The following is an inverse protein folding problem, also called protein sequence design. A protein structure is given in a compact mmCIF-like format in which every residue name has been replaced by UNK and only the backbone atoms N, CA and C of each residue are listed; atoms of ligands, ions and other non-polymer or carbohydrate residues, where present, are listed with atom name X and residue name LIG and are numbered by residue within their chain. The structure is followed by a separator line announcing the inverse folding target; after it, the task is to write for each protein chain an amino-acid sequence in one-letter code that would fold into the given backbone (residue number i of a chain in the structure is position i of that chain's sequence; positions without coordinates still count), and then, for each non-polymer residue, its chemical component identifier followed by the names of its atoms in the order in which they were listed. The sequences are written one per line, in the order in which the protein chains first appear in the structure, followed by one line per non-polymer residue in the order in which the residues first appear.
data_IF_856093799193
#
_entry.id   IF_856093799193
#
_cell.length_a   1.000
_cell.length_b   1.000
_cell.length_c   1.000
_cell.angle_alpha   90.00
_cell.angle_beta   90.00
_cell.angle_gamma   90.00
#
_symmetry.space_group_name_H-M   'P 1'
#
loop_
_entity.id
_entity.type
_entity.pdbx_description
1 polymer ?
#
# COMPACT_ATOMS: atom_id res chain seq x y z
N UNK A 1 18.62 -2.67 -12.31
CA UNK A 1 18.95 -4.81 -12.15
C UNK A 1 17.64 -5.43 -12.07
N UNK A 2 17.11 -5.31 -10.58
CA UNK A 2 15.96 -6.67 -10.36
C UNK A 2 14.63 -5.87 -10.93
N UNK A 3 14.01 -4.47 -11.10
CA UNK A 3 13.20 -3.96 -11.87
C UNK A 3 12.78 -5.01 -13.13
N UNK A 4 13.90 -5.01 -13.92
CA UNK A 4 13.87 -5.41 -15.29
C UNK A 4 14.24 -6.70 -15.64
N UNK A 5 14.23 -7.53 -14.39
CA UNK A 5 14.61 -8.72 -14.18
C UNK A 5 12.71 -9.60 -14.10
N UNK A 6 12.21 -8.20 -12.80
CA UNK A 6 10.92 -8.71 -12.75
C UNK A 6 9.70 -8.42 -13.84
N UNK A 7 10.18 -7.18 -14.59
CA UNK A 7 9.60 -7.14 -15.85
C UNK A 7 9.38 -8.33 -17.03
N UNK A 8 10.80 -8.54 -17.31
CA UNK A 8 11.04 -9.38 -17.79
C UNK A 8 10.52 -11.18 -17.57
N UNK A 9 10.35 -11.02 -16.56
CA UNK A 9 9.52 -12.11 -15.77
C UNK A 9 8.13 -12.25 -16.22
N UNK A 10 7.76 -10.46 -16.06
CA UNK A 10 6.17 -10.83 -16.72
C UNK A 10 5.94 -10.64 -18.08
N UNK A 11 6.94 -10.42 -19.17
CA UNK A 11 6.79 -10.60 -20.00
C UNK A 11 6.35 -12.35 -20.16
N UNK A 12 7.29 -13.16 -19.29
CA UNK A 12 7.35 -14.56 -19.92
C UNK A 12 6.40 -15.62 -18.81
N UNK A 13 6.08 -14.96 -17.81
CA UNK A 13 5.40 -15.94 -16.98
C UNK A 13 3.68 -15.30 -17.01
N UNK A 14 3.27 -14.40 -17.64
CA UNK A 14 2.16 -13.94 -17.64
C UNK A 14 0.91 -14.83 -18.73
N UNK A 15 -0.03 -14.56 -18.38
CA UNK A 15 -1.26 -15.87 -19.05
C UNK A 15 -1.26 -14.92 -21.13
N UNK A 16 -0.14 -15.84 -21.83
CA UNK A 16 -0.16 -15.54 -23.01
C UNK A 16 -1.19 -15.25 -23.67
N UNK A 17 -1.92 -14.12 -24.68
CA UNK A 17 -2.66 -13.87 -25.57
C UNK A 17 -2.31 -14.22 -27.20
N UNK A 18 -2.36 -14.43 -27.43
CA UNK A 18 -1.92 -14.78 -29.32
C UNK A 18 -2.48 -14.29 -29.85
N UNK A 19 -3.53 -14.42 -30.09
CA UNK A 19 -4.72 -13.47 -31.03
C UNK A 19 -5.57 -12.24 -30.61
N UNK A 20 -5.50 -11.52 -29.26
CA UNK A 20 -5.82 -10.28 -29.01
C UNK A 20 -4.31 -9.95 -28.35
N UNK A 21 -3.86 -8.62 -28.79
CA UNK A 21 -2.95 -7.81 -28.58
C UNK A 21 -3.32 -7.25 -27.46
N UNK A 22 -4.29 -6.57 -26.92
CA UNK A 22 -4.81 -5.35 -26.26
C UNK A 22 -4.94 -6.33 -24.88
N UNK A 23 -5.27 -7.51 -24.87
CA UNK A 23 -5.66 -8.86 -24.24
C UNK A 23 -4.48 -9.24 -23.39
N UNK A 24 -3.22 -9.33 -24.05
CA UNK A 24 -2.07 -9.80 -24.16
C UNK A 24 -1.31 -8.86 -23.10
N UNK A 25 -1.39 -7.74 -23.66
CA UNK A 25 -0.87 -6.53 -22.79
C UNK A 25 -1.51 -6.01 -21.69
N UNK A 26 -2.82 -6.39 -21.20
CA UNK A 26 -3.93 -6.26 -19.98
C UNK A 26 -3.07 -7.21 -18.67
N UNK A 27 -3.03 -8.89 -19.43
CA UNK A 27 -2.58 -9.79 -18.84
C UNK A 27 -1.00 -9.48 -18.41
N UNK A 28 -0.11 -9.24 -19.10
CA UNK A 28 1.10 -8.67 -18.72
C UNK A 28 0.90 -7.50 -17.33
N UNK A 29 0.25 -6.61 -17.67
CA UNK A 29 -0.43 -5.57 -16.87
C UNK A 29 -0.36 -5.50 -15.71
N UNK A 30 -1.30 -7.07 -15.32
CA UNK A 30 -1.93 -7.67 -14.42
C UNK A 30 -1.06 -8.34 -13.26
N UNK A 31 -0.38 -9.32 -13.99
CA UNK A 31 0.42 -10.02 -13.18
C UNK A 31 1.53 -8.90 -13.03
N UNK A 32 2.39 -7.35 -13.76
CA UNK A 32 3.48 -7.22 -13.65
C UNK A 32 3.10 -6.37 -12.09
N UNK A 33 1.61 -5.69 -11.56
CA UNK A 33 1.36 -4.90 -11.22
C UNK A 33 1.36 -6.18 -9.57
N UNK A 34 0.65 -6.99 -9.52
CA UNK A 34 0.90 -7.89 -8.92
C UNK A 34 2.11 -8.27 -8.20
N UNK A 35 3.11 -8.44 -9.53
CA UNK A 35 4.69 -9.04 -8.70
C UNK A 35 4.87 -7.95 -8.32
N UNK A 36 5.12 -6.45 -8.61
CA UNK A 36 5.55 -5.44 -7.92
C UNK A 36 5.49 -5.46 -6.55
N UNK A 37 3.88 -5.40 -6.35
CA UNK A 37 3.22 -5.10 -4.99
C UNK A 37 3.53 -6.49 -3.78
N UNK A 38 3.45 -7.90 -4.73
CA UNK A 38 3.97 -8.90 -3.36
C UNK A 38 5.40 -8.91 -3.15
N UNK A 39 6.30 -8.06 -4.20
CA UNK A 39 7.95 -8.04 -3.85
C UNK A 39 8.11 -6.75 -2.71
N UNK A 40 7.42 -5.85 -3.20
CA UNK A 40 7.73 -4.38 -2.30
C UNK A 40 7.44 -5.00 -0.53
N UNK A 41 6.11 -5.51 -0.89
CA UNK A 41 5.38 -6.21 0.22
C UNK A 41 6.35 -7.19 1.44
N UNK A 42 6.87 -7.82 0.72
CA UNK A 42 8.28 -8.46 1.55
C UNK A 42 9.07 -7.35 2.52
N UNK A 43 9.52 -6.27 2.16
CA UNK A 43 10.38 -5.40 2.42
C UNK A 43 9.98 -4.32 3.45
N UNK A 44 8.66 -4.46 3.24
CA UNK A 44 7.66 -3.11 4.17
C UNK A 44 7.09 -3.59 5.53
N UNK A 45 7.08 -2.71 6.84
CA UNK A 45 6.34 -3.17 7.63
C UNK A 45 4.77 -3.30 7.35
N UNK A 46 3.38 -4.21 8.31
CA UNK A 46 2.36 -3.66 8.07
C UNK A 46 1.91 -3.06 7.53
N UNK A 47 1.91 -1.91 8.78
CA UNK A 47 1.14 -0.75 8.30
C UNK A 47 1.43 0.29 7.17
N UNK A 48 2.46 -0.10 6.82
CA UNK A 48 2.78 0.88 5.48
C UNK A 48 2.31 -0.01 3.95
N UNK A 49 1.98 -0.86 4.31
CA UNK A 49 1.63 -2.04 2.94
C UNK A 49 0.26 -1.21 2.33
N UNK A 50 -1.04 -0.79 3.10
CA UNK A 50 -1.76 -0.02 2.86
C UNK A 50 -1.57 1.19 1.74
N UNK A 51 -0.56 2.24 2.50
CA UNK A 51 0.05 3.30 1.76
C UNK A 51 0.71 2.70 0.29
N UNK A 52 1.58 1.65 0.15
CA UNK A 52 1.92 1.23 -0.97
C UNK A 52 0.90 1.38 -2.31
N UNK A 53 -0.17 0.27 -1.59
CA UNK A 53 -1.56 0.00 -2.55
C UNK A 53 -2.26 1.28 -3.09
N UNK A 54 -2.63 1.92 -1.99
CA UNK A 54 -2.95 3.20 -2.25
C UNK A 54 -2.19 4.36 -3.54
N UNK A 55 -0.86 4.21 -3.27
CA UNK A 55 -0.15 5.42 -4.06
C UNK A 55 0.05 4.53 -5.54
N UNK A 56 0.07 2.69 -5.39
CA UNK A 56 0.11 1.94 -6.78
C UNK A 56 -1.16 2.93 -8.04
N UNK A 57 -2.40 2.92 -6.84
CA UNK A 57 -3.53 3.42 -7.66
C UNK A 57 -3.53 4.50 -8.44
N UNK A 58 -3.15 5.86 -7.29
CA UNK A 58 -3.18 7.29 -7.20
C UNK A 58 -1.80 7.69 -8.40
N UNK A 59 -0.78 6.85 -9.02
CA UNK A 59 0.02 6.77 -10.03
C UNK A 59 -0.83 5.90 -11.07
N UNK A 60 -1.60 4.93 -11.04
CA UNK A 60 -2.25 4.00 -12.14
C UNK A 60 -3.31 5.50 -12.99
N UNK A 61 -4.29 6.08 -11.86
CA UNK A 61 -5.44 6.96 -12.52
C UNK A 61 -4.58 8.32 -12.58
N UNK A 62 -2.94 8.56 -12.75
CA UNK A 62 -2.80 9.52 -13.07
C UNK A 62 -3.15 11.20 -12.17
N UNK A 63 -3.79 10.83 -10.58
CA UNK A 63 -4.32 11.64 -9.94
C UNK A 63 -3.81 12.55 -10.51
N UNK A 64 -4.91 14.07 -10.03
CA UNK A 64 -4.68 15.74 -10.68
C UNK A 64 -3.84 15.57 -8.73
N UNK A 65 -2.66 16.33 -9.23
CA UNK A 65 -1.39 16.63 -7.56
C UNK A 65 -2.86 17.57 -6.81
N UNK A 66 -3.47 18.43 -7.12
CA UNK A 66 -3.98 19.57 -6.19
C UNK A 66 -4.75 18.57 -5.44
N UNK A 67 -5.74 18.19 -6.10
CA UNK A 67 -6.98 17.30 -4.58
C UNK A 67 -6.06 16.18 -3.90
N UNK A 68 -4.66 15.56 -3.98
CA UNK A 68 -3.69 14.69 -3.55
C UNK A 68 -3.44 15.70 -2.28
N UNK A 69 -2.87 16.77 -2.88
CA UNK A 69 -1.68 17.57 -1.78
C UNK A 69 -3.03 17.70 -1.14
N UNK A 70 -3.95 17.91 -0.93
CA UNK A 70 -5.37 18.91 -0.30
C UNK A 70 -5.57 17.22 0.48
N UNK A 71 -5.69 16.16 0.21
CA UNK A 71 -6.15 15.18 1.01
C UNK A 71 -4.88 14.90 1.69
N UNK A 72 -3.59 15.32 1.47
CA UNK A 72 -2.25 14.73 2.66
C UNK A 72 -1.95 16.09 3.54
N UNK A 73 -2.61 17.61 2.96
CA UNK A 73 -2.40 18.92 4.13
C UNK A 73 -3.45 19.44 4.59
N UNK A 74 -4.88 18.95 4.05
CA UNK A 74 -6.04 19.92 4.42
C UNK A 74 -6.07 21.21 4.18
N UNK A 75 -4.75 21.62 2.69
CA UNK A 75 -5.12 22.97 2.57
C UNK A 75 -4.31 23.88 2.86
N UNK A 76 -4.17 25.13 2.70
CA UNK A 76 -3.37 26.08 3.33
C UNK A 76 -4.20 27.25 4.34
N UNK A 77 -4.26 27.39 5.59
CA UNK A 77 -4.65 28.14 6.36
C UNK A 77 -4.35 29.59 5.64
N UNK A 78 -6.03 30.09 5.17
CA UNK A 78 -6.56 31.40 4.95
C UNK A 78 -6.89 32.11 6.47
N UNK A 79 -6.62 33.29 6.57
CA UNK A 79 -7.23 33.65 7.87
C UNK A 79 -8.96 34.03 7.97
N UNK A 80 -9.30 34.12 7.00
CA UNK A 80 -10.40 34.73 6.09
C UNK A 80 -12.19 33.74 6.30
N UNK A 81 -12.02 32.76 7.37
CA UNK A 81 -13.54 31.90 7.57
C UNK A 81 -13.96 31.99 8.79
N UNK A 82 -15.03 32.65 8.95
CA UNK A 82 -15.68 32.82 10.23
C UNK A 82 -15.83 31.85 10.65
N UNK A 83 -16.79 31.62 12.29
CA UNK A 83 -17.28 30.58 12.76
C UNK A 83 -18.42 29.92 12.00
N UNK A 84 -18.19 28.50 12.56
CA UNK A 84 -18.83 27.38 11.91
C UNK A 84 -20.79 27.88 11.76
N UNK A 85 -21.37 27.60 11.41
CA UNK A 85 -22.79 27.98 11.14
C UNK A 85 -23.73 26.98 11.44
N UNK A 86 -23.10 25.70 11.99
CA UNK A 86 -23.55 24.27 12.24
C UNK A 86 -22.44 23.96 13.72
N UNK A 87 -24.12 24.19 14.43
CA UNK A 87 -23.86 23.71 16.17
C UNK A 87 -23.51 22.63 16.12
N UNK A 88 -23.18 21.45 15.42
CA UNK A 88 -22.50 19.96 15.91
C UNK A 88 -21.68 19.94 14.85
N UNK A 89 -20.84 21.18 14.04
CA UNK A 89 -19.60 21.12 13.37
C UNK A 89 -18.63 22.03 14.08
N UNK A 90 -17.33 21.57 14.69
CA UNK A 90 -16.41 22.52 15.01
C UNK A 90 -16.15 23.56 14.04
N UNK A 91 -15.81 24.28 14.47
CA UNK A 91 -15.32 25.71 13.49
C UNK A 91 -14.11 25.19 13.31
N UNK A 92 -13.00 24.32 13.71
CA UNK A 92 -11.68 23.67 12.86
C UNK A 92 -12.11 23.30 11.33
N UNK A 93 -12.91 21.90 11.68
CA UNK A 93 -13.69 21.61 10.45
C UNK A 93 -14.28 22.34 9.68
N UNK A 94 -14.87 23.15 10.11
CA UNK A 94 -15.91 24.28 8.84
C UNK A 94 -14.49 24.52 8.51
N UNK A 95 -14.12 25.37 8.61
CA UNK A 95 -12.51 25.85 8.17
C UNK A 95 -11.72 25.19 7.30
N UNK A 96 -11.67 24.05 7.86
CA UNK A 96 -11.30 22.79 6.58
C UNK A 96 -12.40 22.56 5.46
N UNK A 97 -13.41 22.43 5.81
CA UNK A 97 -14.69 22.36 4.81
C UNK A 97 -14.34 23.49 3.61
N UNK A 98 -14.54 25.07 4.33
CA UNK A 98 -14.78 26.05 3.03
C UNK A 98 -13.39 26.04 2.75
N UNK A 99 -11.84 25.98 3.22
CA UNK A 99 -10.59 25.63 1.92
C UNK A 99 -11.22 24.37 1.10
N UNK A 100 -11.42 23.38 0.99
CA UNK A 100 -11.97 22.59 0.16
C UNK A 100 -12.46 22.98 -1.10
N UNK A 101 -13.13 24.27 -1.20
CA UNK A 101 -13.85 24.85 -2.09
C UNK A 101 -12.28 25.42 -3.51
N UNK A 102 -11.82 25.55 -2.83
CA UNK A 102 -9.92 25.52 -3.65
C UNK A 102 -10.38 24.81 -4.68
N UNK A 103 -10.63 23.54 -4.49
CA UNK A 103 -10.90 22.25 -5.48
C UNK A 103 -12.25 22.37 -6.24
N UNK A 104 -11.61 23.00 -7.48
CA UNK A 104 -12.82 22.61 -8.49
C UNK A 104 -13.98 21.75 -8.38
N UNK A 105 -13.37 20.25 -7.89
CA UNK A 105 -14.39 19.67 -7.50
C UNK A 105 -15.27 19.04 -6.05
N UNK A 106 -14.64 20.27 -5.52
CA UNK A 106 -15.36 20.46 -4.05
C UNK A 106 -16.18 21.80 -4.13
N UNK A 107 -16.22 23.25 -4.68
CA UNK A 107 -16.33 24.14 -4.43
C UNK A 107 -17.74 23.89 -4.07
N UNK A 108 -18.88 22.99 -4.24
CA UNK A 108 -20.38 22.19 -4.12
C UNK A 108 -20.69 21.46 -2.46
N UNK A 109 -19.35 21.75 -1.64
CA UNK A 109 -19.28 21.26 -0.66
C UNK A 109 -19.88 22.11 0.89
N UNK A 110 -19.43 23.21 1.07
CA UNK A 110 -19.85 24.01 2.01
C UNK A 110 -21.11 24.27 2.02
N UNK A 111 -21.54 24.74 0.62
CA UNK A 111 -23.09 25.30 0.42
C UNK A 111 -23.97 23.91 0.48
N UNK A 112 -23.91 22.98 0.62
CA UNK A 112 -24.73 21.77 0.04
C UNK A 112 -24.98 21.07 1.67
N UNK A 113 -23.54 21.46 2.76
CA UNK A 113 -23.43 20.83 4.10
C UNK A 113 -24.70 21.69 4.59
N UNK A 114 -24.33 23.22 4.18
CA UNK A 114 -25.72 23.97 5.11
C UNK A 114 -26.70 24.20 4.10
N UNK A 115 -27.45 23.78 3.31
CA UNK A 115 -28.66 23.59 2.73
C UNK A 115 -29.27 21.97 3.06
N UNK A 116 -28.26 20.90 3.60
CA UNK A 116 -28.79 19.23 3.80
C UNK A 116 -28.12 19.25 5.77
N UNK A 117 -28.18 19.80 7.31
CA UNK A 117 -27.12 19.92 7.60
C UNK A 117 -27.52 18.40 8.68
N UNK A 118 -29.02 18.38 8.44
CA UNK A 118 -29.15 16.97 8.92
C UNK A 118 -28.60 15.96 8.65
N UNK A 119 -28.69 16.02 7.32
CA UNK A 119 -28.13 14.34 6.35
C UNK A 119 -26.48 14.03 6.56
N UNK A 120 -25.67 15.48 6.71
CA UNK A 120 -24.47 15.58 7.13
C UNK A 120 -24.12 15.88 8.53
N UNK A 121 -25.09 15.44 9.58
CA UNK A 121 -24.95 15.25 10.49
C UNK A 121 -25.09 13.96 10.85
N UNK A 122 -26.21 13.54 10.11
CA UNK A 122 -26.14 11.72 10.73
C UNK A 122 -25.07 11.24 9.74
N UNK A 123 -24.17 11.23 8.90
CA UNK A 123 -22.78 11.09 8.48
C UNK A 123 -22.30 11.43 9.26
N UNK A 124 -21.59 12.12 10.13
CA UNK A 124 -20.37 13.13 11.27
C UNK A 124 -20.97 12.24 12.08
N UNK A 125 -21.96 11.80 12.70
CA UNK A 125 -22.18 10.50 14.02
C UNK A 125 -22.05 9.67 13.49
N UNK A 126 -22.20 9.05 12.43
CA UNK A 126 -22.30 7.77 11.49
C UNK A 126 -21.06 6.73 12.56
N UNK A 127 -21.06 5.44 13.28
CA UNK A 127 -19.98 4.32 13.64
C UNK A 127 -19.44 4.03 12.20
N UNK A 128 -20.21 3.98 11.43
CA UNK A 128 -19.34 3.64 9.83
C UNK A 128 -20.28 4.39 8.89
N UNK A 129 -19.43 5.53 8.91
CA UNK A 129 -20.00 6.79 7.49
C UNK A 129 -19.99 6.04 5.73
N UNK A 130 -19.54 4.69 5.98
CA UNK A 130 -18.87 4.33 4.68
C UNK A 130 -19.93 3.49 3.90
N UNK A 131 -20.40 2.52 5.27
CA UNK A 131 -21.56 1.61 4.95
C UNK A 131 -22.83 2.26 4.57
N UNK A 132 -23.17 3.17 4.97
CA UNK A 132 -24.01 3.79 4.81
C UNK A 132 -24.55 5.16 3.75
N UNK A 133 -26.19 5.52 4.14
CA UNK A 133 -26.11 6.37 2.89
C UNK A 133 -24.99 7.55 2.83
N UNK A 134 -24.40 7.88 1.75
CA UNK A 134 -23.38 9.03 1.37
C UNK A 134 -24.48 10.50 1.47
N UNK A 135 -24.22 11.81 2.08
CA UNK A 135 -24.78 12.64 1.89
C UNK A 135 -24.95 13.28 0.73
N UNK A 136 -23.59 13.54 0.07
CA UNK A 136 -23.48 14.11 -1.38
C UNK A 136 -24.07 13.33 -2.59
N UNK A 137 -24.36 13.90 -3.57
CA UNK A 137 -24.83 13.76 -4.71
C UNK A 137 -24.34 12.75 -5.72
N UNK A 138 -25.12 11.65 -6.00
CA UNK A 138 -23.87 10.62 -6.44
C UNK A 138 -23.63 10.96 -7.84
N UNK A 139 -23.95 12.61 -8.44
CA UNK A 139 -22.95 12.80 -9.77
C UNK A 139 -21.77 13.32 -8.77
N UNK A 140 -21.64 13.80 -7.89
CA UNK A 140 -20.25 14.20 -7.58
C UNK A 140 -19.47 13.56 -6.78
N UNK A 141 -20.04 12.10 -6.83
CA UNK A 141 -18.88 11.21 -6.33
C UNK A 141 -18.81 9.93 -7.26
N UNK A 142 -19.34 9.88 -8.32
CA UNK A 142 -19.84 9.10 -9.31
C UNK A 142 -19.01 9.78 -11.47
N UNK A 143 -18.42 11.03 -10.81
CA UNK A 143 -18.02 12.17 -12.46
C UNK A 143 -17.34 11.26 -12.82
N UNK A 144 -16.96 11.23 -14.15
CA UNK A 144 -16.38 10.21 -14.98
C UNK A 144 -14.61 10.77 -14.66
N UNK A 145 -13.91 9.78 -14.87
CA UNK A 145 -12.31 10.50 -15.01
C UNK A 145 -11.39 9.72 -13.47
N UNK A 146 -12.53 9.30 -12.79
CA UNK A 146 -10.92 8.95 -12.03
C UNK A 146 -10.81 9.95 -10.80
N UNK A 147 -11.06 11.20 -10.79
CA UNK A 147 -11.71 12.02 -9.52
C UNK A 147 -12.80 11.43 -8.53
N UNK A 148 -13.19 10.74 -8.73
CA UNK A 148 -14.63 10.18 -8.24
C UNK A 148 -14.42 9.74 -6.65
N UNK A 149 -13.49 8.80 -6.79
CA UNK A 149 -13.46 8.27 -5.50
C UNK A 149 -12.49 9.44 -4.45
N UNK A 150 -11.60 10.22 -5.26
CA UNK A 150 -10.84 10.99 -4.33
C UNK A 150 -11.52 12.23 -3.62
N UNK A 151 -12.99 12.14 -4.40
CA UNK A 151 -13.87 13.05 -3.37
C UNK A 151 -14.35 12.54 -2.20
N UNK A 152 -14.39 11.55 -2.40
CA UNK A 152 -15.23 10.39 -0.85
C UNK A 152 -14.05 10.43 -0.05
N UNK A 153 -12.62 10.27 -0.14
CA UNK A 153 -12.15 10.37 0.39
C UNK A 153 -11.59 11.98 1.29
N UNK A 154 -12.03 12.92 0.23
CA UNK A 154 -11.49 14.00 0.90
C UNK A 154 -12.52 14.37 1.99
N UNK A 155 -13.94 14.12 1.76
CA UNK A 155 -15.01 14.30 2.56
C UNK A 155 -14.99 13.60 3.86
N UNK A 156 -14.65 12.44 3.72
CA UNK A 156 -13.77 11.36 4.45
C UNK A 156 -13.19 11.81 5.73
N UNK A 157 -11.64 12.77 5.08
CA UNK A 157 -10.53 13.28 5.42
C UNK A 157 -11.10 14.68 6.61
N UNK A 158 -11.66 15.05 5.79
CA UNK A 158 -12.36 16.77 6.51
C UNK A 158 -13.58 16.35 7.64
N UNK A 159 -14.35 15.24 7.62
CA UNK A 159 -15.60 15.06 8.37
C UNK A 159 -15.36 13.82 9.40
N UNK A 160 -14.70 12.97 8.76
CA UNK A 160 -14.18 11.27 9.74
C UNK A 160 -12.97 11.04 9.70
N UNK A 161 -11.86 11.81 9.84
CA UNK A 161 -10.51 10.93 9.21
C UNK A 161 -9.90 9.84 10.46
N UNK A 162 -11.13 9.36 11.72
CA UNK A 162 -11.13 8.58 12.33
C UNK A 162 -11.21 7.03 11.16
N UNK A 163 -12.17 7.82 10.25
CA UNK A 163 -12.64 6.06 9.69
C UNK A 163 -12.11 5.72 8.09
N UNK A 164 -10.69 6.87 7.37
CA UNK A 164 -10.74 7.20 6.45
C UNK A 164 -9.90 5.51 6.30
N UNK A 165 -9.38 5.09 7.12
CA UNK A 165 -8.35 3.71 6.58
C UNK A 165 -9.27 2.70 6.01
N UNK A 166 -10.74 2.44 6.50
CA UNK A 166 -11.38 1.82 5.90
C UNK A 166 -11.83 2.71 4.54
N UNK A 167 -11.86 3.53 4.38
CA UNK A 167 -12.87 4.24 2.68
C UNK A 167 -11.20 4.01 1.64
N UNK A 168 -10.10 4.51 2.22
CA UNK A 168 -8.61 4.06 1.29
C UNK A 168 -8.68 2.32 1.13
N UNK A 169 -8.92 1.34 1.86
CA UNK A 169 -8.84 -0.34 1.74
C UNK A 169 -10.49 -0.22 0.93
N UNK A 170 -11.45 0.56 0.37
CA UNK A 170 -12.28 0.23 -0.13
C UNK A 170 -12.09 0.76 -1.66
N UNK A 171 -11.15 1.61 -1.85
CA UNK A 171 -10.74 3.08 -3.26
C UNK A 171 -9.82 1.86 -3.45
N UNK A 172 -8.60 1.24 -2.62
CA UNK A 172 -7.89 0.24 -3.39
C UNK A 172 -8.83 -0.92 -3.85
N UNK A 173 -9.38 -1.67 -3.40
CA UNK A 173 -10.06 -2.85 -3.51
C UNK A 173 -10.59 -2.74 -4.96
N UNK A 174 -11.51 -1.49 -5.02
CA UNK A 174 -12.17 -1.08 -6.48
C UNK A 174 -11.59 -1.07 -7.56
N UNK A 175 -10.50 -0.90 -7.31
CA UNK A 175 -9.23 -0.54 -8.67
C UNK A 175 -8.33 -1.44 -8.83
N UNK A 176 -7.49 -2.14 -7.50
CA UNK A 176 -6.65 -3.35 -8.38
C UNK A 176 -7.11 -4.49 -7.61
N UNK A 177 -7.92 -4.80 -6.64
CA UNK A 177 -9.28 -5.69 -6.46
C UNK A 177 -8.22 -5.84 -4.88
N UNK A 178 -9.09 -7.01 -4.18
CA UNK A 178 -9.15 -7.87 -2.63
C UNK A 178 -7.50 -8.06 -2.35
N UNK A 179 -6.82 -8.75 -3.21
CA UNK A 179 -5.38 -9.07 -3.23
C UNK A 179 -4.36 -8.06 -2.88
N UNK A 180 -4.36 -7.01 -3.31
CA UNK A 180 -3.92 -5.81 -3.15
C UNK A 180 -3.97 -4.91 -1.04
N UNK A 181 -5.24 -5.51 -0.79
CA UNK A 181 -5.10 -5.28 0.79
C UNK A 181 -5.08 -6.16 1.59
N UNK A 182 -4.69 -7.42 1.05
CA UNK A 182 -4.46 -8.29 1.56
C UNK A 182 -3.17 -9.16 1.41
N UNK A 183 -2.25 -8.63 2.35
CA UNK A 183 -0.80 -9.14 2.10
C UNK A 183 -0.37 -10.36 2.25
N UNK A 184 0.03 -10.80 1.18
CA UNK A 184 0.72 -12.51 0.93
C UNK A 184 1.24 -12.96 2.39
N UNK A 185 0.91 -13.94 2.92
CA UNK A 185 1.64 -15.04 3.72
C UNK A 185 3.04 -14.99 3.71
N UNK A 186 4.07 -15.23 4.90
CA UNK A 186 5.40 -14.90 4.65
C UNK A 186 5.28 -16.50 4.11
N UNK A 187 6.14 -16.75 3.61
CA UNK A 187 6.36 -17.98 2.56
C UNK A 187 7.57 -18.30 2.39
N UNK A 188 9.11 -18.80 2.82
CA UNK A 188 10.12 -18.96 2.52
C UNK A 188 10.50 -19.22 1.67
N UNK A 189 9.70 -20.42 1.03
CA UNK A 189 10.14 -21.22 -0.51
C UNK A 189 9.77 -20.57 -1.54
N UNK A 190 8.42 -19.94 -1.21
CA UNK A 190 8.92 -18.84 -2.52
C UNK A 190 9.32 -17.77 -2.53
N UNK A 191 9.85 -17.18 -1.49
CA UNK A 191 10.98 -16.13 -1.44
C UNK A 191 12.32 -16.66 -1.86
N UNK A 192 12.86 -17.72 -1.32
CA UNK A 192 14.20 -18.32 -2.15
C UNK A 192 13.81 -18.86 -3.30
N UNK A 193 12.73 -19.01 -3.70
CA UNK A 193 12.42 -19.11 -5.43
C UNK A 193 12.68 -17.90 -6.47
N UNK A 194 11.73 -16.93 -5.62
CA UNK A 194 11.97 -15.95 -5.93
C UNK A 194 13.31 -14.47 -6.13
N UNK A 195 14.10 -15.21 -4.98
CA UNK A 195 15.40 -14.31 -5.12
C UNK A 195 16.36 -14.70 -6.55
N UNK A 196 16.25 -16.09 -7.14
CA UNK A 196 16.37 -16.09 -8.81
C UNK A 196 17.87 -16.95 -8.41
N UNK A 197 19.04 -16.27 -7.60
CA UNK A 197 20.04 -16.23 -7.91
C UNK A 197 20.85 -16.52 -7.05
N UNK A 198 21.77 -17.85 -6.23
CA UNK A 198 22.20 -17.87 -5.18
C UNK A 198 23.08 -16.86 -4.75
N UNK A 199 24.24 -16.11 -5.07
CA UNK A 199 24.30 -14.42 -4.79
C UNK A 199 23.76 -13.78 -4.39
N UNK A 200 22.02 -13.62 -4.18
CA UNK A 200 21.36 -12.52 -3.67
C UNK A 200 21.23 -13.39 -2.26
N UNK A 201 21.80 -12.39 -1.45
CA UNK A 201 21.24 -12.86 -0.15
C UNK A 201 20.14 -12.34 0.21
N UNK A 202 19.17 -13.18 1.11
CA UNK A 202 17.90 -13.26 1.61
C UNK A 202 18.45 -12.27 3.48
N UNK A 203 17.61 -11.36 3.54
CA UNK A 203 17.94 -10.25 4.36
C UNK A 203 16.55 -10.38 5.23
N UNK A 204 16.27 -10.75 6.26
CA UNK A 204 15.13 -11.10 7.57
C UNK A 204 15.57 -9.70 8.25
N UNK A 205 14.52 -8.85 8.08
CA UNK A 205 13.94 -7.71 9.20
C UNK A 205 13.13 -7.88 9.91
N UNK A 206 13.79 -8.34 11.34
CA UNK A 206 12.71 -9.10 12.49
C UNK A 206 11.64 -8.02 13.11
N UNK A 207 10.81 -8.58 13.24
CA UNK A 207 10.20 -7.70 15.01
C UNK A 207 10.57 -7.92 16.18
N UNK A 208 10.39 -6.97 17.04
CA UNK A 208 11.11 -7.68 18.30
C UNK A 208 9.68 -9.17 18.97
N UNK A 209 10.97 -9.88 19.28
CA UNK A 209 10.14 -11.40 19.66
C UNK A 209 9.49 -12.32 18.74
N UNK A 210 10.27 -11.96 17.60
CA UNK A 210 10.22 -13.47 16.35
C UNK A 210 11.68 -13.85 15.99
N UNK A 211 11.94 -14.89 15.95
CA UNK A 211 12.80 -15.74 15.93
C UNK A 211 12.60 -16.71 14.61
N UNK A 212 13.29 -16.14 13.17
CA UNK A 212 13.07 -17.08 12.15
C UNK A 212 13.88 -18.40 12.13
N UNK A 213 14.63 -18.55 12.59
CA UNK A 213 15.43 -20.05 13.15
C UNK A 213 14.90 -21.13 12.85
N UNK A 214 13.67 -21.13 13.35
CA UNK A 214 13.42 -22.51 13.65
C UNK A 214 12.93 -22.82 12.04
N UNK A 215 12.15 -21.97 11.75
CA UNK A 215 11.58 -22.11 9.91
C UNK A 215 12.83 -22.48 9.14
N UNK A 216 13.71 -21.13 8.92
CA UNK A 216 14.91 -21.49 8.58
C UNK A 216 15.58 -23.08 8.47
N UNK A 217 15.74 -23.36 9.68
CA UNK A 217 16.27 -24.81 10.00
C UNK A 217 15.29 -25.61 9.03
N UNK A 218 14.31 -25.59 9.47
CA UNK A 218 13.17 -27.00 8.66
C UNK A 218 13.18 -26.69 7.44
N UNK A 219 13.41 -25.54 6.50
CA UNK A 219 13.65 -25.35 5.08
C UNK A 219 14.91 -25.50 4.93
N UNK A 220 16.16 -25.83 5.48
CA UNK A 220 17.28 -26.01 4.97
C UNK A 220 17.18 -27.43 5.28
N UNK A 221 16.25 -28.36 5.75
CA UNK A 221 16.09 -29.57 6.30
C UNK A 221 15.22 -30.22 4.68
N UNK A 222 14.29 -29.37 4.57
CA UNK A 222 13.61 -29.62 3.34
C UNK A 222 14.46 -29.47 1.92
N UNK A 223 15.09 -28.65 2.12
CA UNK A 223 15.87 -28.11 0.77
C UNK A 223 17.41 -29.69 0.91
N UNK A 224 17.43 -30.02 1.57
CA UNK A 224 18.39 -31.15 1.74
C UNK A 224 20.11 -30.40 1.86
N UNK A 225 19.60 -28.72 2.43
CA UNK A 225 20.78 -28.49 3.03
C UNK A 225 21.20 -28.01 4.38
N UNK A 226 20.53 -28.96 4.98
CA UNK A 226 20.91 -29.21 6.95
C UNK A 226 22.20 -29.42 6.60
N UNK A 227 22.75 -30.61 6.20
CA UNK A 227 24.00 -30.91 6.47
C UNK A 227 25.57 -29.58 5.98
N UNK A 228 24.44 -28.75 5.27
CA UNK A 228 25.27 -27.57 4.08
C UNK A 228 24.85 -26.20 4.53
N UNK A 229 24.65 -26.34 5.91
CA UNK A 229 23.81 -24.94 6.50
C UNK A 229 24.82 -24.52 7.86
N UNK A 230 25.86 -23.37 7.94
CA UNK A 230 26.38 -23.10 8.80
C UNK A 230 26.18 -21.96 9.57
N UNK A 231 25.80 -21.48 10.70
CA UNK A 231 25.17 -20.69 11.73
C UNK A 231 26.21 -20.06 12.17
N UNK A 232 26.39 -19.10 12.33
CA UNK A 232 27.32 -17.76 12.89
C UNK A 232 26.55 -16.24 13.61
N UNK A 233 26.92 -16.55 15.15
CA UNK A 233 25.97 -15.28 15.52
C UNK A 233 27.42 -14.09 15.47
N UNK A 234 27.06 -12.87 15.20
CA UNK A 234 27.72 -11.93 14.73
C UNK A 234 27.38 -11.06 16.27
N UNK A 235 28.89 -10.81 16.46
CA UNK A 235 29.21 -10.13 18.16
C UNK A 235 30.24 -9.27 17.30
N UNK A 236 30.49 -8.78 18.77
CA UNK A 236 31.99 -7.39 18.49
C UNK A 236 33.12 -8.87 18.16
N UNK A 237 34.01 -8.29 17.34
CA UNK A 237 35.09 -9.00 17.09
C UNK A 237 34.45 -10.10 15.76
N UNK A 238 33.62 -10.12 15.21
CA UNK A 238 33.28 -11.02 14.37
C UNK A 238 33.30 -11.12 12.86
N UNK A 239 33.85 -9.84 12.12
CA UNK A 239 33.51 -9.50 10.97
C UNK A 239 34.85 -10.50 10.35
N UNK A 240 35.78 -10.61 10.86
CA UNK A 240 36.76 -11.56 10.38
C UNK A 240 36.63 -12.87 9.81
N UNK A 241 36.01 -13.54 10.65
CA UNK A 241 35.25 -15.29 10.76
C UNK A 241 33.95 -15.13 9.72
N UNK A 242 33.06 -14.01 10.13
CA UNK A 242 31.91 -13.75 9.20
C UNK A 242 32.58 -14.30 7.58
N UNK A 243 33.20 -13.00 6.71
CA UNK A 243 33.93 -13.11 5.70
C UNK A 243 34.82 -14.07 5.12
N UNK A 244 35.28 -15.03 6.23
CA UNK A 244 36.08 -16.10 6.16
C UNK A 244 34.74 -17.80 5.76
N UNK A 245 33.97 -17.09 6.39
CA UNK A 245 32.88 -18.34 6.11
C UNK A 245 32.06 -18.04 5.14
N UNK A 246 31.75 -16.87 4.49
CA UNK A 246 31.00 -16.74 3.37
C UNK A 246 31.84 -16.74 2.40
N UNK A 247 33.24 -16.82 2.21
CA UNK A 247 34.25 -17.22 1.09
C UNK A 247 34.29 -18.69 0.94
N UNK A 248 34.17 -19.16 2.52
CA UNK A 248 33.82 -20.64 2.43
C UNK A 248 32.45 -21.35 1.84
N UNK A 249 31.74 -20.82 1.83
CA UNK A 249 30.11 -20.72 1.81
C UNK A 249 30.20 -20.91 0.14
N UNK A 250 30.39 -19.50 -0.59
CA UNK A 250 30.80 -19.91 -1.76
C UNK A 250 31.52 -20.43 -2.53
N UNK A 251 32.70 -21.21 -1.95
CA UNK A 251 33.14 -22.48 -2.54
C UNK A 251 32.64 -23.67 -2.78
N UNK A 252 32.02 -24.05 -1.53
CA UNK A 252 31.54 -25.20 -1.05
C UNK A 252 30.07 -25.11 -1.65
N UNK A 253 29.41 -24.16 -2.13
CA UNK A 253 27.31 -24.57 -1.95
C UNK A 253 26.99 -24.36 -0.96
N UNK A 254 27.77 -23.68 0.20
CA UNK A 254 26.63 -24.09 1.87
C UNK A 254 25.76 -22.84 2.27
N UNK A 255 24.96 -22.91 2.80
CA UNK A 255 24.04 -22.04 3.53
C UNK A 255 24.29 -21.41 4.68
N UNK A 256 25.02 -19.86 4.47
CA UNK A 256 25.47 -19.23 5.53
C UNK A 256 24.24 -18.26 6.37
N UNK A 257 24.09 -18.78 7.85
CA UNK A 257 22.72 -17.95 8.07
C UNK A 257 23.74 -17.31 9.28
N UNK A 258 23.87 -15.72 9.02
CA UNK A 258 24.69 -15.00 10.17
C UNK A 258 23.23 -14.09 11.30
N UNK A 259 22.93 -14.19 12.01
CA UNK A 259 22.34 -13.86 13.00
C UNK A 259 22.91 -12.83 13.93
N UNK A 260 22.25 -12.26 14.81
CA UNK A 260 22.92 -10.96 16.23
C UNK A 260 22.73 -9.56 15.31
#
# INVERSE_FOLDING_TARGET
QWFLELFQKGLRDSDPDNENRDQRILNINNYFTYAIYKNVCRSLFEKDKLLLSFTMVCRMLEIDPAPMRFLLTGGIDSESVSQSPLSWLPTQTWKMVCRAQQLPSMAWLPEHIQQHPDAWRSFYDSNSPHDGPHPAPAERLNAEGGGDLLTELIIMRLLRPDKLVPVVKAFVTKHLGKKFTEPPLFNLGQIFCDSGEPWVPLVFVLSAGFDPLAELTLFAEEQGMNKRMETLSLGQGMGKRAAETMLLGRQQGLWILLQN
#
